data_IF_508252371000
#
_entry.id   IF_508252371000
#
_cell.length_a   1.000
_cell.length_b   1.000
_cell.length_c   1.000
_cell.angle_alpha   90.00
_cell.angle_beta   90.00
_cell.angle_gamma   90.00
#
_symmetry.space_group_name_H-M   'P 1'
#
loop_
_entity.id
_entity.type
_entity.pdbx_description
1 polymer ?
#
# COMPACT_ATOMS: atom_id res chain seq x y z
N UNK A 1 27.76 18.45 -33.21
CA UNK A 1 27.95 18.56 -31.65
C UNK A 1 26.22 17.74 -31.34
N UNK A 2 26.31 16.27 -31.82
CA UNK A 2 24.44 15.66 -31.40
C UNK A 2 24.41 15.87 -29.98
N UNK A 3 25.13 16.43 -28.66
CA UNK A 3 25.02 16.46 -27.68
C UNK A 3 24.24 17.68 -27.12
N UNK A 4 24.38 18.14 -27.33
CA UNK A 4 23.54 19.61 -27.20
C UNK A 4 21.86 19.71 -27.77
N UNK A 5 21.94 19.01 -28.40
CA UNK A 5 20.22 19.06 -28.91
C UNK A 5 19.73 17.69 -28.01
N UNK A 6 20.06 16.92 -27.29
CA UNK A 6 19.54 15.70 -26.48
C UNK A 6 18.99 17.03 -25.31
N UNK A 7 20.03 17.73 -24.71
CA UNK A 7 19.83 18.47 -23.22
C UNK A 7 18.45 19.69 -23.64
N UNK A 8 17.91 19.49 -25.30
CA UNK A 8 16.96 20.74 -24.82
C UNK A 8 15.76 20.06 -25.65
N UNK A 9 15.79 18.48 -25.07
CA UNK A 9 14.12 17.49 -25.21
C UNK A 9 14.08 17.23 -23.99
N UNK A 10 12.84 17.39 -23.69
CA UNK A 10 12.43 16.58 -22.19
C UNK A 10 11.90 15.20 -22.53
N UNK A 11 12.21 14.37 -22.69
CA UNK A 11 11.45 12.81 -22.32
C UNK A 11 11.14 12.54 -21.05
N UNK A 12 9.95 12.24 -21.20
CA UNK A 12 9.08 12.15 -19.58
C UNK A 12 7.98 10.90 -19.76
N UNK A 13 8.06 9.84 -19.09
CA UNK A 13 6.86 9.03 -18.49
C UNK A 13 7.19 8.66 -17.41
N UNK A 14 5.44 7.96 -16.41
CA UNK A 14 5.65 7.41 -15.55
C UNK A 14 5.53 6.00 -15.61
N UNK A 15 6.36 5.26 -14.68
CA UNK A 15 6.49 3.99 -14.61
C UNK A 15 6.02 3.52 -12.95
N UNK A 16 5.83 2.38 -12.59
CA UNK A 16 5.72 2.04 -11.86
C UNK A 16 6.75 0.98 -11.04
N UNK A 17 7.81 1.18 -9.56
CA UNK A 17 8.47 0.43 -9.09
C UNK A 17 7.66 -0.10 -8.06
N UNK A 18 7.30 -1.80 -8.75
CA UNK A 18 7.14 -2.80 -7.82
C UNK A 18 7.64 -3.17 -6.73
N UNK A 19 6.74 -3.20 -5.03
CA UNK A 19 7.21 -3.63 -4.28
C UNK A 19 7.71 -4.98 -4.46
N UNK A 20 8.75 -5.71 -3.72
CA UNK A 20 8.78 -7.35 -3.70
C UNK A 20 7.56 -7.57 -1.80
N UNK A 21 6.49 -7.37 -2.81
CA UNK A 21 5.97 -8.33 -1.99
C UNK A 21 4.45 -9.21 -2.34
N UNK A 22 4.37 -9.92 -1.81
CA UNK A 22 3.49 -11.50 -2.28
C UNK A 22 1.90 -10.47 -2.43
N UNK A 23 1.68 -10.68 -3.28
CA UNK A 23 0.02 -10.39 -3.95
C UNK A 23 -0.99 -10.03 -2.82
N UNK A 24 -1.11 -9.37 -2.35
CA UNK A 24 -1.84 -8.45 -1.31
C UNK A 24 -3.63 -9.28 -1.97
N UNK A 25 -4.08 -9.79 -0.58
CA UNK A 25 -5.64 -10.58 -0.43
C UNK A 25 -5.91 -9.96 0.85
N UNK A 26 -7.38 -9.91 1.03
CA UNK A 26 -8.17 -9.36 2.07
C UNK A 26 -7.97 -10.63 2.98
N UNK A 27 -7.84 -12.14 2.97
CA UNK A 27 -7.56 -12.62 3.68
C UNK A 27 -6.01 -13.07 4.55
N UNK A 28 -5.26 -12.62 3.44
CA UNK A 28 -3.89 -12.79 3.79
C UNK A 28 -3.61 -11.08 5.11
N UNK A 29 -4.20 -10.15 4.67
CA UNK A 29 -3.93 -9.13 5.48
C UNK A 29 -4.75 -9.45 7.00
N UNK A 30 -5.76 -9.97 7.22
CA UNK A 30 -6.64 -10.05 7.83
C UNK A 30 -6.06 -11.32 8.68
N UNK A 31 -5.31 -12.35 8.00
CA UNK A 31 -4.62 -13.54 8.54
C UNK A 31 -3.20 -12.40 9.28
N UNK A 32 -2.15 -12.03 8.37
CA UNK A 32 -1.50 -11.20 9.17
C UNK A 32 -1.56 -10.25 10.41
N UNK A 33 -2.79 -9.98 10.85
CA UNK A 33 -3.23 -8.60 11.31
C UNK A 33 -3.39 -9.54 12.94
N UNK A 34 -4.08 -10.42 12.57
CA UNK A 34 -4.63 -11.61 13.88
C UNK A 34 -3.53 -12.49 14.22
N UNK A 35 -2.13 -12.60 13.26
CA UNK A 35 -1.05 -13.66 13.98
C UNK A 35 -0.10 -12.51 15.00
N UNK A 36 -0.02 -11.25 14.44
CA UNK A 36 0.68 -10.45 14.87
C UNK A 36 0.11 -10.04 16.25
N UNK A 37 -1.32 -9.80 16.33
CA UNK A 37 -1.35 -8.82 17.05
C UNK A 37 -2.15 -10.15 18.37
N UNK A 38 -2.39 -11.43 18.30
CA UNK A 38 -2.26 -12.69 19.14
C UNK A 38 -1.25 -13.28 19.92
N UNK A 39 0.28 -13.07 19.05
CA UNK A 39 1.53 -12.93 19.21
C UNK A 39 2.18 -11.98 20.19
N UNK A 40 1.37 -10.80 20.06
CA UNK A 40 1.77 -9.86 21.34
C UNK A 40 0.79 -9.77 22.59
N UNK A 41 -0.53 -10.34 22.22
CA UNK A 41 -0.94 -10.49 23.44
C UNK A 41 -0.07 -11.62 24.32
N UNK A 42 -0.10 -11.91 23.72
CA UNK A 42 0.57 -13.52 24.16
C UNK A 42 2.02 -13.63 25.13
N UNK A 43 2.90 -12.46 24.32
CA UNK A 43 4.18 -12.12 24.95
C UNK A 43 3.90 -11.10 26.06
N UNK A 44 2.46 -10.08 25.88
CA UNK A 44 2.17 -9.13 27.21
C UNK A 44 2.05 -10.14 28.34
N UNK A 45 1.14 -11.48 28.21
CA UNK A 45 0.72 -11.93 29.39
C UNK A 45 1.82 -12.96 30.00
N UNK A 46 2.76 -13.07 29.65
CA UNK A 46 3.67 -14.14 29.69
C UNK A 46 4.67 -13.48 31.37
N UNK A 47 5.11 -11.83 30.78
CA UNK A 47 6.17 -11.22 31.38
C UNK A 47 5.44 -10.85 32.81
N UNK A 48 4.23 -10.27 32.77
CA UNK A 48 3.51 -10.01 34.26
C UNK A 48 3.34 -11.34 35.10
N UNK A 49 3.41 -12.66 34.13
CA UNK A 49 2.29 -13.92 34.60
C UNK A 49 0.68 -13.24 34.95
N UNK A 50 0.34 -12.50 33.88
CA UNK A 50 -1.00 -12.94 33.59
C UNK A 50 -1.83 -13.73 32.79
N UNK A 51 -2.66 -14.11 32.95
CA UNK A 51 -3.65 -15.44 32.36
C UNK A 51 -4.31 -14.96 30.88
N UNK A 52 -3.60 -15.84 30.29
CA UNK A 52 -3.95 -15.11 28.36
C UNK A 52 -5.56 -15.66 28.53
N UNK A 53 -5.87 -14.67 27.61
CA UNK A 53 -7.27 -14.63 27.65
C UNK A 53 -8.15 -15.32 26.77
N UNK A 54 -9.01 -16.12 27.20
CA UNK A 54 -9.92 -16.90 25.85
C UNK A 54 -10.06 -17.09 24.63
N UNK A 55 -10.14 -17.33 23.37
CA UNK A 55 -10.34 -16.70 22.13
C UNK A 55 -10.27 -18.14 21.39
N UNK A 56 -10.80 -18.02 20.43
CA UNK A 56 -10.92 -19.19 18.86
C UNK A 56 -9.39 -19.04 17.95
N UNK A 57 -8.53 -18.52 18.75
CA UNK A 57 -7.47 -18.34 17.71
C UNK A 57 -6.93 -19.35 16.81
N UNK A 58 -6.51 -20.63 17.73
CA UNK A 58 -6.39 -21.87 17.20
C UNK A 58 -7.17 -22.36 15.82
N UNK A 59 -8.15 -22.52 16.37
CA UNK A 59 -9.61 -23.11 15.28
C UNK A 59 -9.49 -22.27 13.64
N UNK A 60 -9.33 -20.77 14.17
CA UNK A 60 -9.75 -19.74 12.61
C UNK A 60 -8.02 -20.26 12.37
N UNK A 61 -6.83 -20.32 13.29
CA UNK A 61 -5.54 -20.39 12.30
C UNK A 61 -5.57 -21.91 11.05
N UNK A 62 -5.80 -22.98 12.10
CA UNK A 62 -6.80 -24.06 11.02
C UNK A 62 -7.40 -23.70 10.05
N UNK A 63 -8.48 -23.13 10.25
CA UNK A 63 -9.34 -22.94 8.95
C UNK A 63 -8.37 -22.40 7.90
N UNK A 64 -7.78 -21.47 8.60
CA UNK A 64 -7.39 -20.45 7.49
C UNK A 64 -6.00 -21.53 6.26
N UNK A 65 -5.04 -22.27 7.25
CA UNK A 65 -3.92 -23.08 6.99
C UNK A 65 -5.11 -24.08 5.83
N UNK A 66 -5.80 -24.61 6.25
CA UNK A 66 -6.50 -25.89 5.36
C UNK A 66 -7.30 -24.59 4.10
N UNK A 67 -7.61 -23.67 4.12
CA UNK A 67 -8.41 -22.82 2.97
C UNK A 67 -6.60 -21.83 2.13
N UNK A 68 -5.39 -22.33 2.44
CA UNK A 68 -4.22 -21.65 1.90
C UNK A 68 -3.79 -22.56 1.26
N UNK A 69 -3.89 -24.21 1.78
CA UNK A 69 -3.82 -25.54 0.79
C UNK A 69 -4.84 -25.62 -0.17
N UNK A 70 -6.28 -25.16 -0.88
CA UNK A 70 -6.90 -25.43 -1.66
C UNK A 70 -6.84 -24.66 -2.96
N UNK A 71 -6.57 -25.93 -3.77
CA UNK A 71 -6.46 -24.84 -5.32
C UNK A 71 -7.73 -24.13 -5.63
N UNK A 72 -9.19 -24.39 -5.35
CA UNK A 72 -10.17 -24.17 -5.77
C UNK A 72 -11.11 -23.50 -4.42
N UNK A 73 -11.43 -22.82 -4.65
CA UNK A 73 -12.36 -21.80 -3.22
C UNK A 73 -13.09 -21.42 -3.14
N UNK A 74 -14.58 -21.93 -2.77
CA UNK A 74 -15.76 -22.29 -2.66
C UNK A 74 -16.01 -20.24 -2.12
N UNK A 75 -16.52 -19.33 -3.08
CA UNK A 75 -16.80 -18.35 -2.21
C UNK A 75 -18.05 -18.13 -1.03
N UNK A 76 -18.66 -18.84 -1.11
CA UNK A 76 -19.14 -18.88 0.65
C UNK A 76 -18.40 -19.75 1.70
N UNK A 77 -17.38 -20.18 1.43
CA UNK A 77 -16.95 -21.18 2.55
C UNK A 77 -15.73 -19.48 2.78
N UNK A 78 -15.21 -19.19 1.73
CA UNK A 78 -14.16 -17.65 1.77
C UNK A 78 -15.26 -16.65 2.68
N UNK A 79 -16.18 -16.18 2.69
CA UNK A 79 -16.81 -15.39 3.15
C UNK A 79 -17.41 -16.05 4.68
N UNK A 80 -17.85 -16.73 4.89
CA UNK A 80 -17.45 -17.78 6.18
C UNK A 80 -16.48 -17.47 6.97
N UNK A 81 -15.10 -18.01 6.30
CA UNK A 81 -13.93 -17.67 6.89
C UNK A 81 -13.29 -15.98 7.03
N UNK A 82 -13.24 -15.60 6.22
CA UNK A 82 -13.68 -13.95 6.62
C UNK A 82 -13.96 -13.11 7.78
N UNK A 83 -15.54 -13.55 7.90
CA UNK A 83 -16.83 -13.43 9.30
C UNK A 83 -15.87 -13.59 10.07
N UNK A 84 -15.38 -14.88 10.20
CA UNK A 84 -14.71 -15.54 11.43
C UNK A 84 -13.53 -14.83 12.13
N UNK A 85 -12.50 -14.38 11.19
CA UNK A 85 -11.17 -14.04 11.42
C UNK A 85 -11.77 -12.58 11.36
N UNK A 86 -12.61 -11.46 10.94
CA UNK A 86 -12.72 -10.05 11.29
C UNK A 86 -13.34 -10.31 12.99
N UNK A 87 -14.64 -11.38 13.22
CA UNK A 87 -14.90 -10.97 14.26
C UNK A 87 -14.04 -11.85 15.43
N UNK A 88 -12.98 -12.52 15.09
CA UNK A 88 -11.52 -12.82 15.63
C UNK A 88 -10.91 -11.61 15.75
N UNK A 89 -10.90 -10.85 14.92
CA UNK A 89 -9.81 -9.86 15.12
C UNK A 89 -10.15 -8.51 15.71
N UNK A 90 -11.40 -8.04 15.76
CA UNK A 90 -12.18 -7.50 17.06
C UNK A 90 -12.00 -7.39 18.01
N UNK A 91 -12.23 -8.89 18.46
CA UNK A 91 -11.88 -9.77 19.68
C UNK A 91 -10.47 -9.94 20.36
N UNK A 92 -9.63 -9.92 19.77
CA UNK A 92 -8.32 -9.58 20.18
C UNK A 92 -8.23 -7.99 20.50
N UNK A 93 -8.82 -7.24 19.62
CA UNK A 93 -8.23 -5.82 20.06
C UNK A 93 -9.29 -5.79 21.35
N UNK A 94 -10.12 -5.72 21.62
CA UNK A 94 -10.87 -5.63 22.69
C UNK A 94 -9.98 -6.27 24.19
N UNK A 95 -9.52 -7.78 24.25
CA UNK A 95 -8.76 -8.48 24.76
C UNK A 95 -7.37 -7.58 25.09
N UNK A 96 -7.09 -7.35 24.18
CA UNK A 96 -5.64 -6.18 24.16
C UNK A 96 -5.39 -4.89 25.02
N UNK A 97 -6.80 -4.04 24.61
CA UNK A 97 -7.48 -3.13 25.49
C UNK A 97 -7.58 -3.32 26.78
N UNK A 98 -8.29 -4.44 27.13
CA UNK A 98 -8.40 -5.03 28.56
C UNK A 98 -7.26 -5.26 29.41
N UNK A 99 -6.21 -5.91 28.54
CA UNK A 99 -5.07 -6.06 29.31
C UNK A 99 -4.06 -4.73 29.22
N UNK A 100 -4.45 -3.80 28.36
CA UNK A 100 -3.59 -2.41 28.13
C UNK A 100 -4.32 -1.64 29.62
N UNK A 101 -5.63 -1.37 29.69
CA UNK A 101 -6.17 -0.52 30.60
C UNK A 101 -5.99 -1.24 32.16
N UNK A 102 -5.82 -2.65 32.94
CA UNK A 102 -5.43 -3.81 33.78
C UNK A 102 -3.76 -3.34 33.96
N UNK A 103 -3.17 -3.78 33.14
CA UNK A 103 -1.69 -3.78 34.01
C UNK A 103 -0.98 -2.85 32.78
N UNK A 104 -1.03 -1.69 32.14
CA UNK A 104 -0.47 -0.73 30.95
C UNK A 104 0.56 -0.10 32.12
N UNK A 105 0.67 -0.46 32.78
CA UNK A 105 1.59 0.63 33.98
C UNK A 105 2.90 -0.34 33.53
N UNK A 106 2.51 -1.61 33.81
CA UNK A 106 3.92 -2.47 33.35
C UNK A 106 4.42 -3.13 32.09
N UNK A 107 3.66 -2.66 31.21
CA UNK A 107 3.80 -3.19 29.92
C UNK A 107 4.24 -1.82 29.13
N UNK A 108 5.71 -1.95 28.71
CA UNK A 108 6.36 -1.43 27.62
C UNK A 108 5.57 -1.77 26.32
N UNK A 109 5.32 -0.10 25.69
CA UNK A 109 5.16 -0.24 24.29
C UNK A 109 5.97 0.36 23.47
N UNK A 110 6.57 0.07 22.90
CA UNK A 110 7.65 0.70 21.47
C UNK A 110 6.63 1.57 20.91
N UNK A 111 7.44 2.73 19.90
CA UNK A 111 6.33 3.39 19.09
C UNK A 111 5.84 2.25 17.72
N UNK A 112 7.01 1.52 17.73
CA UNK A 112 6.32 0.47 16.33
C UNK A 112 5.64 -0.17 16.57
N UNK A 113 5.08 -0.59 17.89
CA UNK A 113 4.00 -1.45 17.98
C UNK A 113 2.87 -0.47 18.03
N UNK A 114 2.48 0.67 18.48
CA UNK A 114 1.53 1.45 18.78
C UNK A 114 1.03 1.91 17.09
N UNK A 115 2.03 2.38 16.45
CA UNK A 115 1.99 2.58 14.87
C UNK A 115 1.33 1.36 14.33
N UNK A 116 2.04 0.42 14.21
CA UNK A 116 1.23 -1.20 13.49
C UNK A 116 -0.07 -1.63 14.29
N UNK A 117 -0.40 -1.02 15.86
CA UNK A 117 -1.86 -1.57 16.34
C UNK A 117 -2.71 -0.51 15.77
N UNK A 118 -2.66 0.79 15.40
CA UNK A 118 -3.05 1.94 14.49
C UNK A 118 -3.92 1.31 13.16
N UNK A 119 -2.72 0.60 12.30
CA UNK A 119 -2.37 -0.07 10.88
C UNK A 119 -4.00 -0.64 11.38
N UNK A 120 -3.34 -2.17 12.49
CA UNK A 120 -4.56 -2.85 12.18
C UNK A 120 -5.91 -2.50 12.93
N UNK A 121 -6.16 -1.76 13.54
CA UNK A 121 -7.37 -1.49 13.65
C UNK A 121 -7.85 -0.36 12.54
N UNK A 122 -7.39 0.23 11.76
CA UNK A 122 -8.11 0.74 10.41
C UNK A 122 -8.36 -0.67 9.40
N UNK A 123 -6.91 -1.28 9.63
CA UNK A 123 -7.61 -3.11 8.71
C UNK A 123 -9.14 -3.55 9.24
N UNK A 124 -9.12 -3.24 10.31
CA UNK A 124 -10.39 -4.21 11.07
C UNK A 124 -11.63 -3.03 10.54
N UNK A 125 -11.99 -1.84 10.33
CA UNK A 125 -12.97 -0.90 9.83
C UNK A 125 -12.83 -1.30 8.35
N UNK A 126 -11.80 -1.03 7.79
CA UNK A 126 -11.54 -1.41 6.29
C UNK A 126 -12.78 -2.82 5.95
N UNK A 127 -12.11 -3.59 6.99
CA UNK A 127 -12.45 -5.17 6.36
C UNK A 127 -14.25 -5.23 6.70
N UNK A 128 -14.73 -4.65 7.75
CA UNK A 128 -15.99 -4.61 7.68
C UNK A 128 -16.72 -4.00 6.68
N UNK A 129 -16.12 -2.62 6.38
CA UNK A 129 -17.24 -2.20 5.23
C UNK A 129 -17.02 -2.86 4.08
N UNK A 130 -15.89 -3.39 3.63
CA UNK A 130 -15.77 -4.02 2.36
C UNK A 130 -16.40 -5.80 2.54
N UNK A 131 -16.77 -6.01 3.72
CA UNK A 131 -17.96 -7.20 3.81
C UNK A 131 -19.23 -6.77 3.96
N UNK A 132 -20.05 -5.81 3.98
CA UNK A 132 -21.04 -5.37 3.76
C UNK A 132 -21.11 -4.72 2.05
N UNK A 133 -20.10 -4.84 1.61
CA UNK A 133 -20.17 -4.12 0.38
C UNK A 133 -19.54 -2.75 0.11
N UNK A 134 -19.20 -1.91 0.94
CA UNK A 134 -18.93 -0.71 0.75
C UNK A 134 -17.22 -0.30 0.14
N UNK A 135 -17.62 0.46 -0.72
CA UNK A 135 -16.48 1.04 -1.58
C UNK A 135 -14.87 1.26 -0.32
N UNK A 136 -13.99 1.30 -0.26
CA UNK A 136 -12.83 1.56 0.75
C UNK A 136 -12.00 2.79 -0.19
N UNK A 137 -11.99 3.67 -0.36
CA UNK A 137 -10.96 4.41 -0.43
C UNK A 137 -9.11 4.45 -0.39
N UNK A 138 -8.24 4.40 -0.72
CA UNK A 138 -6.66 4.52 0.15
C UNK A 138 -6.76 2.90 0.63
N UNK A 139 -7.60 1.80 0.31
CA UNK A 139 -7.01 0.85 0.31
C UNK A 139 -5.70 0.37 1.50
N UNK A 140 -5.42 -0.02 2.68
CA UNK A 140 -4.43 -0.54 3.10
C UNK A 140 -4.31 -2.17 2.72
N UNK A 141 -3.39 -2.05 2.49
CA UNK A 141 -3.18 -3.72 1.85
C UNK A 141 -1.63 -4.91 2.36
N UNK A 142 -1.55 -3.85 3.05
CA UNK A 142 -0.28 -4.05 4.02
C UNK A 142 0.05 -4.03 5.18
N UNK A 143 0.34 -4.56 6.46
CA UNK A 143 0.18 -4.14 7.42
C UNK A 143 1.81 -3.78 8.00
N UNK A 144 3.10 -4.27 6.80
CA UNK A 144 4.36 -3.41 7.29
C UNK A 144 4.59 -2.63 6.07
N UNK A 145 3.58 -2.57 5.11
CA UNK A 145 4.52 -1.30 4.24
C UNK A 145 2.66 -0.71 4.23
N UNK A 146 2.68 -0.18 4.93
CA UNK A 146 0.81 0.32 5.16
C UNK A 146 1.05 1.39 4.02
N UNK A 147 1.82 2.41 3.83
CA UNK A 147 2.10 3.48 2.79
C UNK A 147 1.70 2.99 1.36
N UNK A 148 1.55 1.72 0.83
CA UNK A 148 1.75 1.26 -0.42
C UNK A 148 0.26 0.90 -0.54
N UNK A 149 -0.01 1.38 -1.90
CA UNK A 149 -1.81 1.70 -2.24
C UNK A 149 -1.40 0.61 -3.75
N UNK A 150 -2.93 -0.04 -4.35
CA UNK A 150 -2.77 -0.45 -5.63
C UNK A 150 -2.97 0.28 -6.47
N UNK A 151 -1.86 0.60 -7.30
CA UNK A 151 -2.27 1.22 -8.46
C UNK A 151 -2.38 0.53 -10.01
N UNK A 152 -3.93 1.01 -9.89
CA UNK A 152 -4.78 0.57 -11.26
C UNK A 152 -3.68 1.03 -12.36
N UNK A 153 -3.82 0.23 -13.59
CA UNK A 153 -2.96 0.52 -14.86
C UNK A 153 -3.26 -0.45 -16.24
N UNK A 154 -3.69 0.27 -16.84
CA UNK A 154 -4.33 -0.28 -18.14
C UNK A 154 -4.10 -1.45 -19.24
N UNK A 155 -2.74 -2.26 -18.23
CA UNK A 155 -2.20 -3.45 -18.76
C UNK A 155 -3.03 -4.65 -18.73
N UNK A 156 -3.29 -4.99 -19.85
CA UNK A 156 -3.86 -6.44 -20.08
C UNK A 156 -3.84 -7.55 -19.05
N UNK A 157 -1.69 -7.17 -18.87
CA UNK A 157 -1.99 -8.82 -18.22
C UNK A 157 -1.77 -8.29 -16.72
N UNK A 158 -1.19 -7.19 -16.48
CA UNK A 158 -1.59 -6.74 -15.02
C UNK A 158 -1.84 -5.78 -14.65
N UNK A 159 -3.51 -5.46 -13.97
CA UNK A 159 -4.55 -4.28 -14.13
C UNK A 159 -3.73 -3.62 -12.77
N UNK A 160 -3.53 -4.12 -11.86
CA UNK A 160 -2.84 -3.19 -10.45
C UNK A 160 -1.71 -3.97 -9.79
N UNK A 161 -0.89 -2.53 -9.64
CA UNK A 161 0.28 -2.84 -9.25
C UNK A 161 0.72 -2.68 -8.12
N UNK A 162 1.45 -2.91 -6.93
CA UNK A 162 1.72 -2.62 -5.92
C UNK A 162 2.75 -1.97 -5.35
N UNK A 163 3.43 -0.68 -5.08
CA UNK A 163 4.58 -0.08 -5.11
C UNK A 163 4.84 1.60 -5.32
N UNK A 164 6.19 2.18 -5.73
CA UNK A 164 5.84 3.16 -6.06
C UNK A 164 5.50 4.28 -7.16
N UNK A 165 4.93 5.02 -7.88
CA UNK A 165 4.59 5.49 -8.78
C UNK A 165 5.07 6.65 -8.96
N UNK A 166 6.44 6.58 -10.08
CA UNK A 166 7.63 7.32 -10.14
C UNK A 166 7.24 8.21 -11.64
N UNK A 167 6.98 9.43 -11.62
CA UNK A 167 7.44 10.13 -12.82
C UNK A 167 8.92 10.54 -13.01
N UNK A 168 9.08 10.09 -14.09
CA UNK A 168 10.90 10.71 -14.85
C UNK A 168 10.95 11.46 -15.78
N UNK A 169 12.00 12.07 -15.65
CA UNK A 169 12.71 13.07 -17.13
C UNK A 169 14.61 11.83 -17.14
N UNK A 170 14.17 11.86 -18.65
CA UNK A 170 15.17 11.19 -19.38
C UNK A 170 16.09 12.13 -20.12
N UNK A 171 17.09 12.20 -19.86
CA UNK A 171 18.83 13.15 -20.57
C UNK A 171 20.16 12.10 -20.54
N UNK A 172 20.06 12.01 -21.82
CA UNK A 172 21.21 11.09 -21.99
C UNK A 172 21.43 9.65 -22.31
N UNK A 173 20.25 8.86 -21.76
CA UNK A 173 20.09 7.99 -20.97
C UNK A 173 20.00 7.54 -19.57
N UNK A 174 20.18 9.19 -19.13
CA UNK A 174 19.88 9.21 -17.59
C UNK A 174 18.70 9.63 -16.82
N UNK A 175 18.40 8.76 -16.16
CA UNK A 175 16.61 9.04 -15.56
C UNK A 175 16.99 9.93 -13.94
N UNK A 176 15.83 10.82 -14.52
CA UNK A 176 15.74 11.52 -12.79
C UNK A 176 14.45 12.16 -12.35
N UNK A 177 14.03 11.57 -11.26
CA UNK A 177 13.19 11.43 -10.64
C UNK A 177 12.17 12.79 -10.28
N UNK A 178 11.21 13.22 -11.13
CA UNK A 178 10.50 14.11 -10.87
C UNK A 178 9.39 14.64 -9.80
N UNK A 179 9.00 13.17 -10.11
CA UNK A 179 7.58 12.70 -8.65
C UNK A 179 7.79 11.67 -8.20
N UNK A 180 7.62 11.41 -7.03
CA UNK A 180 7.79 9.97 -6.43
C UNK A 180 6.61 10.08 -5.36
N UNK A 181 5.18 8.49 -5.71
CA UNK A 181 4.22 8.50 -5.08
C UNK A 181 3.78 7.08 -4.66
N UNK A 182 3.56 6.89 -3.25
CA UNK A 182 2.52 5.42 -3.21
C UNK A 182 1.10 5.36 -3.33
N UNK A 183 0.70 6.45 -3.86
CA UNK A 183 -0.23 6.70 -4.24
C UNK A 183 -0.97 6.96 -5.95
N UNK A 184 -1.58 6.43 -6.53
CA UNK A 184 -1.78 6.78 -8.30
C UNK A 184 -1.99 8.23 -8.34
N UNK A 185 -1.14 9.03 -8.99
CA UNK A 185 -1.36 10.40 -9.46
C UNK A 185 -1.49 10.05 -11.14
N UNK A 186 -2.06 11.05 -11.41
CA UNK A 186 -2.30 11.78 -12.77
C UNK A 186 -0.82 12.41 -13.46
N UNK A 187 -0.12 12.01 -14.05
CA UNK A 187 1.31 11.68 -15.25
C UNK A 187 0.93 13.32 -15.64
N UNK A 188 -0.38 13.19 -16.51
CA UNK A 188 -0.66 14.30 -17.09
C UNK A 188 -0.71 15.95 -17.00
N UNK A 189 -0.48 15.74 -15.50
CA UNK A 189 -0.53 17.39 -15.09
C UNK A 189 0.96 17.48 -14.54
N UNK A 190 1.37 16.97 -14.81
CA UNK A 190 3.31 16.93 -14.13
C UNK A 190 4.33 17.35 -15.67
N UNK A 191 3.80 17.51 -16.46
CA UNK A 191 4.89 18.25 -17.57
C UNK A 191 5.27 19.58 -17.42
N UNK A 192 4.61 20.35 -16.97
CA UNK A 192 5.22 21.58 -16.46
C UNK A 192 6.51 21.40 -15.49
N UNK A 193 6.47 20.62 -14.41
CA UNK A 193 7.57 20.54 -13.67
C UNK A 193 8.73 19.54 -13.93
N UNK A 194 8.57 18.70 -15.06
CA UNK A 194 9.59 17.74 -15.82
C UNK A 194 10.38 18.73 -16.33
N UNK A 195 9.32 19.74 -17.18
CA UNK A 195 10.24 20.58 -18.28
C UNK A 195 11.15 21.74 -17.24
N UNK A 196 10.84 22.25 -16.47
CA UNK A 196 11.41 23.07 -14.98
C UNK A 196 12.29 22.77 -14.47
N UNK A 197 12.32 21.24 -14.05
CA UNK A 197 13.46 19.97 -13.33
C UNK A 197 14.52 20.38 -14.39
N UNK A 198 14.77 19.82 -15.81
CA UNK A 198 15.27 19.64 -17.08
C UNK A 198 16.12 20.68 -16.95
N UNK A 199 15.24 22.04 -17.07
CA UNK A 199 15.96 23.07 -17.42
C UNK A 199 16.72 23.61 -15.98
N UNK A 200 16.34 23.56 -14.73
CA UNK A 200 16.84 24.24 -13.59
C UNK A 200 18.62 22.63 -13.97
N UNK A 201 18.27 21.51 -13.54
CA UNK A 201 19.34 20.84 -13.68
C UNK A 201 19.89 20.91 -14.65
N UNK A 202 19.59 21.24 -15.79
CA UNK A 202 20.81 21.08 -17.07
C UNK A 202 21.24 22.75 -17.48
N UNK A 203 20.48 23.76 -16.76
CA UNK A 203 20.61 25.16 -17.31
C UNK A 203 20.31 25.39 -18.53
N UNK A 204 19.80 24.94 -19.31
CA UNK A 204 19.54 24.78 -20.54
C UNK A 204 17.85 25.11 -20.87
N UNK A 205 17.35 25.75 -21.86
CA UNK A 205 15.93 25.95 -22.26
C UNK A 205 15.52 24.64 -23.08
N UNK A 206 14.52 24.04 -22.43
CA UNK A 206 13.95 22.94 -23.67
C UNK A 206 13.05 23.34 -24.75
N UNK A 207 13.29 22.51 -25.89
CA UNK A 207 12.65 23.36 -27.08
C UNK A 207 11.52 22.31 -27.65
N UNK A 208 12.04 21.08 -27.36
CA UNK A 208 10.75 19.78 -27.46
C UNK A 208 10.63 19.07 -26.55
N UNK A 209 9.51 17.96 -26.35
CA UNK A 209 9.18 17.52 -25.58
C UNK A 209 9.09 16.08 -26.01
N UNK A 210 8.98 14.93 -25.79
CA UNK A 210 8.95 13.52 -25.99
C UNK A 210 7.87 12.87 -24.80
N UNK A 211 7.01 12.36 -24.84
CA UNK A 211 5.85 12.18 -24.07
C UNK A 211 5.01 11.37 -24.78
N UNK A 212 4.12 10.60 -23.25
CA UNK A 212 2.81 9.55 -23.96
C UNK A 212 1.51 10.43 -24.14
N UNK A 213 0.69 10.36 -24.70
CA UNK A 213 -0.32 10.77 -24.82
C UNK A 213 -0.83 11.99 -24.37
N UNK A 214 -1.08 10.95 -22.59
CA UNK A 214 -2.09 11.26 -21.53
C UNK A 214 -1.37 13.20 -21.43
N UNK A 215 0.13 12.97 -21.64
CA UNK A 215 0.87 14.30 -21.41
C UNK A 215 0.39 15.56 -22.34
N UNK A 216 -0.75 14.99 -23.55
CA UNK A 216 -1.03 16.05 -24.80
C UNK A 216 -2.42 16.48 -24.47
N UNK A 217 -2.54 16.51 -23.11
CA UNK A 217 -3.72 17.72 -22.72
C UNK A 217 -3.52 19.30 -23.06
N UNK A 218 -4.89 19.89 -23.02
CA UNK A 218 -4.92 21.32 -23.56
C UNK A 218 -4.32 22.01 -22.59
N UNK A 219 -3.90 21.95 -21.42
CA UNK A 219 -3.22 22.67 -20.41
C UNK A 219 -2.03 22.93 -20.79
N UNK A 220 -1.48 21.89 -20.98
CA UNK A 220 0.05 21.36 -21.36
C UNK A 220 0.29 21.93 -23.03
N UNK A 221 -0.44 21.42 -23.91
CA UNK A 221 -0.36 21.99 -25.44
C UNK A 221 -0.32 23.27 -25.10
N UNK A 222 -1.19 24.07 -24.50
CA UNK A 222 -1.06 25.92 -24.38
C UNK A 222 0.19 26.25 -23.66
N UNK A 223 0.89 25.50 -22.87
CA UNK A 223 2.00 25.90 -21.84
C UNK A 223 3.05 25.75 -22.98
N UNK A 224 3.02 24.81 -23.98
CA UNK A 224 4.35 24.27 -24.65
C UNK A 224 4.07 25.39 -26.24
N UNK A 225 2.89 25.90 -26.56
CA UNK A 225 3.28 26.88 -27.31
C UNK A 225 3.24 28.20 -26.93
N UNK A 226 3.56 28.61 -25.81
CA UNK A 226 4.01 29.92 -25.50
C UNK A 226 5.73 29.75 -25.51
#
# INVERSE_FOLDING_TARGET
KPYLDSLHICMTDATCYESHMRYPTDMKLLWESLEWLYRYICRHCVEPGIRRPRNKYRNVAESYLSYCKKRKRKASRTRMLKRRMIRLLEKLLIQRDEIHREYGTLLRYTQDYQKRLSIIRKVLVQEKEMFVGKKVRDRIVSIDRHYVRPIVRGKETKSVEFGAKVNNIQIDGISFIEHLSFKAFNEGIRLKDCIRMQQKLMNVRVRCVAADSIYANNANRKFCTK
#
